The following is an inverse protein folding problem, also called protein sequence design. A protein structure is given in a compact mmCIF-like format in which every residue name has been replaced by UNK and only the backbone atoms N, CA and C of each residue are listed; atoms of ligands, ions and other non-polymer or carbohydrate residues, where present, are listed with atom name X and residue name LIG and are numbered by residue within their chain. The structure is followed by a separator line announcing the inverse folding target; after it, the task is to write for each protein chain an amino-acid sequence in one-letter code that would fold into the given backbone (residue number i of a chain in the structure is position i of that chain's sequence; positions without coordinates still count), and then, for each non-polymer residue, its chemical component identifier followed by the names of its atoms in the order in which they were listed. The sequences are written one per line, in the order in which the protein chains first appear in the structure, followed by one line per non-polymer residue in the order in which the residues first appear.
data_IF_040001822490
#
_entry.id   IF_040001822490
#
_cell.length_a   1.000
_cell.length_b   1.000
_cell.length_c   1.000
_cell.angle_alpha   90.00
_cell.angle_beta   90.00
_cell.angle_gamma   90.00
#
_symmetry.space_group_name_H-M   'P 1'
#
loop_
_entity.id
_entity.type
_entity.pdbx_description
1 polymer ?
#
# COMPACT_ATOMS: atom_id res chain seq x y z
N UNK A 1 -42.03 -24.92 -9.49
CA UNK A 1 -40.29 -25.00 -10.54
C UNK A 1 -39.04 -24.24 -9.16
N UNK A 2 -37.92 -25.10 -8.95
CA UNK A 2 -37.41 -24.89 -8.28
C UNK A 2 -35.79 -24.25 -8.99
N UNK A 3 -35.57 -22.67 -9.15
CA UNK A 3 -34.41 -22.03 -9.00
C UNK A 3 -33.72 -21.77 -8.55
N UNK A 4 -33.11 -22.08 -7.25
CA UNK A 4 -32.32 -21.46 -5.94
C UNK A 4 -30.71 -22.88 -6.68
N UNK A 5 -30.28 -21.75 -7.88
CA UNK A 5 -28.69 -21.79 -8.22
C UNK A 5 -28.04 -21.20 -6.97
N UNK A 6 -27.58 -21.91 -5.66
CA UNK A 6 -26.69 -21.28 -5.02
C UNK A 6 -25.17 -21.72 -6.04
N UNK A 7 -24.78 -20.68 -6.41
CA UNK A 7 -23.79 -21.08 -6.97
C UNK A 7 -22.52 -21.07 -5.79
N UNK A 8 -22.02 -22.26 -5.50
CA UNK A 8 -21.10 -22.87 -4.51
C UNK A 8 -20.03 -22.02 -4.92
N UNK A 9 -19.81 -20.84 -4.29
CA UNK A 9 -18.88 -20.03 -4.79
C UNK A 9 -17.60 -20.66 -3.56
N UNK A 10 -16.47 -21.06 -4.57
CA UNK A 10 -15.40 -21.32 -3.21
C UNK A 10 -14.66 -20.42 -2.52
N UNK A 11 -14.82 -20.41 -1.38
CA UNK A 11 -14.16 -19.31 -0.74
C UNK A 11 -12.96 -18.99 -1.01
N UNK A 12 -12.36 -19.94 -1.73
CA UNK A 12 -10.67 -19.72 -1.47
C UNK A 12 -10.60 -19.01 -2.99
N UNK A 13 -11.58 -18.49 -3.21
CA UNK A 13 -11.18 -17.81 -5.20
C UNK A 13 -12.22 -16.54 -4.84
N UNK A 14 -12.47 -16.31 -3.40
CA UNK A 14 -13.11 -14.81 -3.61
C UNK A 14 -12.13 -13.59 -3.01
N UNK A 15 -12.40 -12.77 -3.91
CA UNK A 15 -11.39 -11.56 -3.66
C UNK A 15 -11.91 -11.05 -2.70
N UNK A 16 -10.84 -10.65 -1.47
CA UNK A 16 -10.82 -10.56 -0.08
C UNK A 16 -11.70 -9.33 0.26
N UNK A 17 -12.42 -8.25 -0.72
CA UNK A 17 -12.95 -6.65 -0.77
C UNK A 17 -14.06 -7.41 -0.79
N UNK A 18 -14.46 -8.10 -1.94
CA UNK A 18 -16.04 -8.83 -1.97
C UNK A 18 -16.08 -9.20 -0.60
N UNK A 19 -15.01 -10.32 -0.31
CA UNK A 19 -15.93 -11.03 1.51
C UNK A 19 -15.75 -10.05 2.23
N UNK A 20 -15.42 -8.94 2.08
CA UNK A 20 -15.42 -7.65 3.38
C UNK A 20 -17.21 -7.15 2.79
N UNK A 21 -17.37 -6.79 1.65
CA UNK A 21 -18.81 -6.28 1.25
C UNK A 21 -19.77 -7.38 1.99
N UNK A 22 -19.61 -8.81 1.55
CA UNK A 22 -20.56 -9.20 1.91
C UNK A 22 -21.13 -9.43 3.15
N UNK A 23 -19.91 -9.81 4.06
CA UNK A 23 -19.84 -9.80 5.51
C UNK A 23 -20.33 -8.10 6.11
N UNK A 24 -20.53 -7.33 5.76
CA UNK A 24 -20.83 -6.03 6.32
C UNK A 24 -22.62 -6.18 5.90
N UNK A 25 -22.69 -6.53 4.62
CA UNK A 25 -24.07 -6.51 3.94
C UNK A 25 -24.97 -7.93 4.89
N UNK A 26 -23.89 -9.57 5.04
CA UNK A 26 -24.65 -10.27 5.43
C UNK A 26 -24.83 -9.96 7.16
N UNK A 27 -24.43 -9.43 8.12
CA UNK A 27 -24.18 -9.09 9.47
C UNK A 27 -24.84 -7.98 10.03
N UNK A 28 -25.67 -7.55 9.11
CA UNK A 28 -26.70 -6.40 9.36
C UNK A 28 -26.19 -5.56 10.16
N UNK A 29 -25.05 -4.89 9.92
CA UNK A 29 -24.41 -3.82 10.68
C UNK A 29 -24.64 -4.49 11.96
N UNK A 30 -24.56 -5.18 13.08
CA UNK A 30 -24.19 -5.72 14.18
C UNK A 30 -22.25 -5.22 14.45
N UNK A 31 -21.74 -4.94 13.50
CA UNK A 31 -20.40 -4.79 13.93
C UNK A 31 -20.07 -3.34 13.74
N UNK A 32 -19.48 -2.71 14.40
CA UNK A 32 -19.76 -1.08 13.64
C UNK A 32 -18.69 -1.26 12.72
N UNK A 33 -18.63 -0.66 11.52
CA UNK A 33 -17.36 -0.23 10.39
C UNK A 33 -16.36 -0.62 10.74
N UNK A 34 -16.25 0.54 11.85
CA UNK A 34 -14.79 0.68 12.39
C UNK A 34 -14.09 -1.00 12.68
N UNK A 35 -14.87 -1.68 13.36
CA UNK A 35 -14.21 -3.13 13.88
C UNK A 35 -13.90 -4.05 12.63
N UNK A 36 -15.06 -3.85 11.64
CA UNK A 36 -15.08 -4.56 10.04
C UNK A 36 -13.41 -3.89 9.33
N UNK A 37 -13.13 -2.63 9.50
CA UNK A 37 -12.48 -2.08 9.20
C UNK A 37 -10.71 -2.56 9.13
N UNK A 38 -10.90 -1.97 10.43
CA UNK A 38 -9.50 -2.93 11.80
C UNK A 38 -9.57 -4.61 11.31
N UNK A 39 -10.50 -5.15 10.97
CA UNK A 39 -10.06 -6.45 10.52
C UNK A 39 -9.71 -6.60 9.60
N UNK A 40 -10.22 -6.03 8.47
CA UNK A 40 -9.59 -6.26 7.11
C UNK A 40 -8.22 -5.66 6.54
N UNK A 41 -7.89 -4.53 7.01
CA UNK A 41 -6.43 -4.03 7.16
C UNK A 41 -5.50 -5.00 7.98
N UNK A 42 -5.72 -6.22 8.82
CA UNK A 42 -4.69 -6.62 9.39
C UNK A 42 -3.71 -7.16 8.18
N UNK A 43 -2.08 -6.85 8.41
CA UNK A 43 -1.23 -7.30 7.68
C UNK A 43 -1.60 -8.40 7.35
N UNK A 44 -2.41 -9.48 7.59
CA UNK A 44 -2.19 -10.97 7.00
C UNK A 44 -3.50 -11.52 6.39
N UNK A 45 -4.39 -10.00 5.34
CA UNK A 45 -5.30 -10.59 4.80
C UNK A 45 -5.66 -10.68 3.66
N UNK A 46 -4.52 -9.62 2.98
CA UNK A 46 -4.77 -9.23 1.63
C UNK A 46 -3.64 -10.14 0.80
N UNK A 47 -4.50 -11.30 -0.18
CA UNK A 47 -3.90 -11.70 -1.16
C UNK A 47 -2.76 -11.08 -2.18
N UNK A 48 -2.05 -11.52 -3.16
CA UNK A 48 -1.54 -10.88 -4.08
C UNK A 48 -2.01 -10.58 -4.99
N UNK A 49 -3.29 -12.05 -5.32
CA UNK A 49 -3.89 -11.20 -6.49
C UNK A 49 -5.25 -10.90 -5.90
N UNK A 50 -5.35 -10.15 -5.10
CA UNK A 50 -6.76 -9.37 -4.34
C UNK A 50 -6.56 -8.13 -5.45
N UNK A 51 -8.00 -8.03 -5.57
CA UNK A 51 -7.77 -6.05 -5.79
C UNK A 51 -8.02 -5.89 -4.07
N UNK A 52 -6.94 -5.12 -3.13
CA UNK A 52 -7.12 -4.57 -2.39
C UNK A 52 -8.42 -3.48 -2.36
N UNK A 53 -8.82 -3.33 -0.84
CA UNK A 53 -9.73 -2.03 -0.85
C UNK A 53 -8.54 -0.81 -0.58
N UNK A 54 -8.93 0.25 -1.47
CA UNK A 54 -7.77 1.78 -1.15
C UNK A 54 -8.12 1.83 0.38
N UNK A 55 -6.57 2.27 0.77
CA UNK A 55 -7.05 2.07 2.50
C UNK A 55 -7.30 3.76 2.79
N UNK A 56 -6.70 4.63 1.88
CA UNK A 56 -7.13 6.09 1.36
C UNK A 56 -8.63 6.15 2.35
N UNK A 57 -9.40 5.55 1.68
CA UNK A 57 -11.02 5.69 2.49
C UNK A 57 -11.17 5.50 3.70
N UNK A 58 -10.47 4.56 4.34
CA UNK A 58 -10.65 4.21 5.59
C UNK A 58 -10.20 4.68 6.44
N UNK A 59 -8.39 5.35 6.00
CA UNK A 59 -7.18 5.50 6.59
C UNK A 59 -7.35 6.46 8.23
N UNK A 60 -8.60 7.75 8.12
CA UNK A 60 -8.60 8.18 9.25
C UNK A 60 -9.99 7.38 10.24
N UNK A 61 -9.79 6.24 10.58
CA UNK A 61 -11.11 5.29 11.22
C UNK A 61 -9.33 3.65 11.61
N UNK A 62 -8.23 3.88 10.93
CA UNK A 62 -7.66 3.26 11.24
C UNK A 62 -6.63 3.92 12.92
N UNK A 63 -6.03 3.12 13.59
CA UNK A 63 -5.01 3.50 14.56
C UNK A 63 -3.61 4.14 13.83
N UNK A 64 -2.29 4.84 14.55
CA UNK A 64 -1.24 4.69 13.68
C UNK A 64 -0.53 3.45 13.78
N UNK A 65 -0.67 2.62 14.60
CA UNK A 65 -0.17 1.24 14.52
C UNK A 65 -0.55 0.69 13.28
N UNK A 66 -2.09 0.69 12.86
CA UNK A 66 -2.20 -0.29 11.54
C UNK A 66 -2.20 0.28 10.27
N UNK A 67 -2.05 1.95 10.41
CA UNK A 67 -1.41 2.87 8.84
C UNK A 67 -0.41 1.89 9.09
N UNK A 68 0.48 2.19 9.77
CA UNK A 68 1.79 1.67 9.68
C UNK A 68 2.77 0.50 9.21
N UNK A 69 1.69 -0.30 9.96
CA UNK A 69 1.82 -1.72 9.29
C UNK A 69 1.35 -1.99 8.26
N UNK A 70 0.21 -1.79 8.16
CA UNK A 70 -0.48 -1.73 6.82
C UNK A 70 0.56 -0.91 5.05
N UNK A 71 1.18 0.20 5.45
CA UNK A 71 2.26 0.42 4.62
C UNK A 71 3.23 -0.26 4.15
N UNK A 72 3.47 -0.72 5.53
CA UNK A 72 4.98 -1.44 5.44
C UNK A 72 5.14 -2.69 4.64
N UNK A 73 3.85 -3.25 5.68
CA UNK A 73 3.76 -4.40 5.03
C UNK A 73 2.88 -5.14 3.38
N UNK A 74 2.05 -4.03 2.97
CA UNK A 74 1.34 -4.14 1.92
C UNK A 74 1.84 -3.18 0.58
N UNK A 75 3.00 -2.05 0.97
CA UNK A 75 4.10 -1.36 -0.24
C UNK A 75 3.55 -1.97 -1.81
N UNK A 76 3.66 -3.41 -1.83
CA UNK A 76 3.96 -3.57 -3.21
C UNK A 76 2.16 -3.67 -3.99
N UNK A 77 1.25 -3.76 -3.01
CA UNK A 77 -0.34 -4.12 -3.29
C UNK A 77 -0.70 -2.48 -3.25
N UNK A 78 -0.76 -1.86 -2.74
CA UNK A 78 -1.08 -0.78 -3.19
C UNK A 78 -1.24 -0.07 -4.06
N UNK A 79 -1.84 0.14 -4.66
CA UNK A 79 -2.65 1.81 -5.51
C UNK A 79 -1.17 2.67 -5.28
N UNK A 80 -0.46 3.42 -5.99
CA UNK A 80 0.42 4.38 -5.98
C UNK A 80 -0.39 5.28 -5.58
N UNK A 81 -1.47 5.64 -6.07
CA UNK A 81 -1.65 6.93 -6.05
C UNK A 81 -2.76 6.91 -4.17
N UNK A 82 -2.88 5.43 -4.19
CA UNK A 82 -3.24 5.39 -2.61
C UNK A 82 -2.48 5.45 -1.48
N UNK A 83 -1.35 5.34 -1.71
CA UNK A 83 0.16 5.61 -0.66
C UNK A 83 0.05 7.32 -0.63
N UNK A 84 0.17 7.85 -1.72
CA UNK A 84 0.22 9.19 -1.53
C UNK A 84 -0.76 10.01 -0.46
N UNK A 85 -2.40 9.46 -1.06
CA UNK A 85 -3.11 10.11 -0.12
C UNK A 85 -3.37 9.34 1.42
N UNK A 86 -2.79 8.55 1.43
CA UNK A 86 -2.29 8.28 3.26
C UNK A 86 -1.52 8.98 3.60
N UNK A 87 -0.09 9.23 2.76
CA UNK A 87 1.04 10.36 3.50
C UNK A 87 0.24 11.66 3.32
N UNK A 88 -0.82 12.08 3.00
CA UNK A 88 -1.51 13.56 3.09
C UNK A 88 -2.34 13.08 4.21
N UNK A 89 -2.62 12.17 4.48
CA UNK A 89 -3.65 12.06 6.00
C UNK A 89 -3.06 12.02 7.03
N UNK A 90 -1.21 11.52 7.00
CA UNK A 90 -0.60 11.29 8.14
C UNK A 90 0.15 13.02 8.81
N UNK A 91 0.30 12.97 9.72
CA UNK A 91 1.04 14.67 10.50
C UNK A 91 2.51 13.78 10.09
N UNK A 92 3.05 15.19 10.47
CA UNK A 92 4.88 15.15 9.95
C UNK A 92 5.57 13.86 10.50
N UNK A 93 5.31 13.99 11.62
CA UNK A 93 5.91 12.81 12.70
C UNK A 93 5.60 11.40 12.48
N UNK A 94 4.22 11.31 11.78
CA UNK A 94 3.88 10.13 11.40
C UNK A 94 4.69 9.45 10.19
N UNK A 95 4.98 10.61 9.36
CA UNK A 95 5.33 9.85 7.99
C UNK A 95 6.85 10.05 8.35
N UNK A 96 7.70 10.43 9.20
CA UNK A 96 9.13 10.56 9.59
C UNK A 96 9.24 9.01 10.22
N UNK A 97 8.50 8.88 10.84
CA UNK A 97 7.94 7.58 12.21
C UNK A 97 8.71 6.57 10.76
N UNK A 98 7.41 6.72 9.73
CA UNK A 98 7.62 5.43 8.48
C UNK A 98 8.07 5.47 7.86
N UNK A 99 9.05 6.32 7.47
CA UNK A 99 9.98 6.19 6.48
C UNK A 99 11.22 6.21 6.94
N UNK A 100 12.29 6.52 8.29
CA UNK A 100 12.80 5.82 9.13
C UNK A 100 12.42 4.52 9.72
N UNK A 101 10.91 3.95 9.41
CA UNK A 101 11.46 2.43 10.09
C UNK A 101 11.62 1.13 9.11
N UNK A 102 11.58 1.98 7.67
CA UNK A 102 11.73 0.84 6.39
C UNK A 102 12.11 2.20 5.33
N UNK A 103 13.84 2.53 5.68
CA UNK A 103 14.55 3.38 4.33
C UNK A 103 14.33 2.57 3.37
N UNK A 104 14.65 1.25 3.08
CA UNK A 104 14.62 0.98 1.50
C UNK A 104 13.40 1.41 0.90
N UNK A 105 12.39 0.68 1.49
CA UNK A 105 10.56 0.96 1.49
C UNK A 105 10.71 3.04 0.80
N UNK A 106 11.00 3.47 1.70
CA UNK A 106 10.80 5.50 1.61
C UNK A 106 11.70 5.56 0.43
N UNK A 107 12.80 5.04 0.20
CA UNK A 107 13.80 5.89 -1.08
C UNK A 107 12.87 4.59 -2.11
N UNK A 108 12.53 3.49 -2.36
CA UNK A 108 11.57 3.31 -3.22
C UNK A 108 10.37 3.96 -3.88
N UNK A 109 9.89 4.60 -2.74
CA UNK A 109 8.93 5.19 -2.64
C UNK A 109 9.02 6.59 -3.57
N UNK A 110 9.84 7.23 -3.30
CA UNK A 110 10.64 8.46 -3.52
C UNK A 110 11.43 8.38 -4.77
N UNK A 111 11.59 7.33 -5.63
CA UNK A 111 11.71 6.92 -6.94
C UNK A 111 10.53 7.30 -8.10
N UNK A 112 9.74 7.51 -7.06
CA UNK A 112 8.33 7.30 -8.26
C UNK A 112 7.64 8.54 -8.29
N UNK A 113 6.98 9.12 -9.09
CA UNK A 113 6.12 10.30 -9.29
C UNK A 113 5.33 10.65 -8.16
N UNK A 114 5.36 11.26 -7.46
CA UNK A 114 5.56 13.36 -7.89
C UNK A 114 6.98 12.90 -6.94
N UNK A 115 7.63 12.33 -6.47
CA UNK A 115 8.61 12.42 -5.21
C UNK A 115 9.88 12.03 -5.87
N UNK A 116 9.96 12.15 -6.55
CA UNK A 116 11.50 12.08 -7.53
C UNK A 116 12.69 13.13 -6.88
N UNK A 117 12.04 14.33 -7.27
CA UNK A 117 12.89 15.37 -6.68
C UNK A 117 13.19 15.16 -5.60
N UNK A 118 12.32 14.42 -4.34
CA UNK A 118 12.94 14.38 -3.34
C UNK A 118 13.82 12.88 -2.69
N UNK A 119 13.90 12.28 -3.70
CA UNK A 119 15.19 11.13 -3.74
C UNK A 119 16.51 11.63 -2.78
N UNK A 120 16.90 12.53 -3.59
CA UNK A 120 18.52 13.05 -3.01
C UNK A 120 18.40 13.13 -1.43
N UNK A 121 17.30 13.53 -1.80
CA UNK A 121 17.44 14.71 0.11
C UNK A 121 17.03 13.41 0.98
N UNK A 122 15.97 12.47 0.94
CA UNK A 122 15.27 11.14 1.65
C UNK A 122 16.96 10.58 1.69
N UNK A 123 17.69 10.28 0.31
CA UNK A 123 18.99 8.98 0.49
C UNK A 123 19.76 9.70 1.41
N UNK A 124 20.38 11.36 1.74
CA UNK A 124 20.97 11.69 2.40
C UNK A 124 20.80 11.72 3.91
N UNK A 125 19.36 11.84 3.99
CA UNK A 125 19.28 11.90 5.26
C UNK A 125 19.27 10.21 5.72
N UNK A 126 18.66 9.27 5.03
CA UNK A 126 18.49 7.79 5.49
C UNK A 126 19.56 6.85 5.41
N UNK A 127 20.80 7.54 4.95
CA UNK A 127 22.02 6.57 4.36
C UNK A 127 22.37 6.32 5.68
N UNK A 128 22.61 6.76 6.66
CA UNK A 128 22.95 5.99 8.33
C UNK A 128 21.97 4.97 8.49
N UNK A 129 21.22 4.77 8.51
CA UNK A 129 20.30 3.95 8.67
C UNK A 129 20.12 2.44 7.31
N UNK A 130 20.56 2.77 6.35
CA UNK A 130 20.81 1.72 5.27
C UNK A 130 21.47 0.77 5.63
N UNK A 131 20.83 -0.47 5.69
CA UNK A 131 21.96 -1.98 5.64
C UNK A 131 22.75 -2.12 4.53
N UNK A 132 22.71 -2.98 4.24
CA UNK A 132 23.42 -3.91 3.08
C UNK A 132 22.22 -4.44 2.22
N UNK A 133 21.43 -4.85 2.96
CA UNK A 133 20.10 -5.70 2.18
C UNK A 133 19.25 -4.37 2.02
N UNK A 134 19.06 -3.48 2.25
CA UNK A 134 18.23 -2.26 2.03
C UNK A 134 18.97 -1.51 0.83
N UNK A 135 20.17 -1.48 0.36
CA UNK A 135 20.93 -0.90 -0.45
C UNK A 135 20.42 -1.98 -1.50
N UNK A 136 20.87 -2.84 -1.59
CA UNK A 136 21.11 -3.83 -2.93
C UNK A 136 19.16 -3.73 -3.19
N UNK A 137 18.20 -3.98 -2.06
CA UNK A 137 16.78 -3.86 -2.22
C UNK A 137 16.27 -2.61 -3.35
N UNK A 138 17.07 -1.45 -3.05
CA UNK A 138 16.72 0.04 -3.80
C UNK A 138 17.54 -0.04 -5.21
N UNK A 139 18.32 -0.77 -5.20
CA UNK A 139 19.57 -1.07 -6.48
C UNK A 139 19.04 -1.83 -7.28
N UNK A 140 18.52 -2.93 -7.29
CA UNK A 140 17.85 -4.21 -8.17
C UNK A 140 16.46 -3.38 -8.73
N UNK A 141 15.90 -2.57 -7.77
CA UNK A 141 14.34 -1.71 -8.16
C UNK A 141 14.91 -0.63 -8.85
N UNK A 142 15.91 -0.25 -8.89
CA UNK A 142 16.48 0.75 -9.88
C UNK A 142 16.71 0.20 -11.04
N UNK A 143 17.95 -0.78 -11.19
CA UNK A 143 17.68 -1.70 -12.41
C UNK A 143 16.65 -2.09 -12.55
N UNK A 144 16.13 -2.81 -12.47
CA UNK A 144 14.85 -3.68 -13.29
C UNK A 144 13.65 -2.41 -13.37
N UNK A 145 13.11 -1.71 -13.03
CA UNK A 145 12.12 -0.56 -13.38
C UNK A 145 12.61 0.42 -14.17
N UNK A 146 13.61 0.86 -13.93
CA UNK A 146 14.51 1.77 -14.58
C UNK A 146 15.62 1.74 -16.00
N UNK A 147 16.40 1.25 -15.24
CA UNK A 147 17.84 1.23 -16.57
C UNK A 147 16.88 -0.38 -17.46
N UNK A 148 16.91 -1.36 -17.04
CA UNK A 148 16.03 -2.12 -17.76
C UNK A 148 14.75 -2.31 -18.71
N UNK A 149 14.38 -2.51 -17.48
CA UNK A 149 12.86 -1.70 -18.31
C UNK A 149 12.58 -0.31 -19.64
N UNK A 150 13.65 0.41 -19.71
CA UNK A 150 14.10 1.40 -20.92
C UNK A 150 13.04 2.17 -20.49
N UNK A 151 12.75 2.95 -19.08
CA UNK A 151 11.61 3.87 -18.70
C UNK A 151 12.60 5.31 -19.19
N UNK A 152 11.95 5.91 -20.13
CA UNK A 152 12.60 6.92 -20.54
C UNK A 152 12.08 8.08 -19.50
N UNK A 153 12.57 8.48 -18.44
CA UNK A 153 12.41 9.72 -17.95
C UNK A 153 12.30 10.72 -18.11
N UNK A 154 12.57 11.17 -19.30
CA UNK A 154 12.09 12.32 -20.07
C UNK A 154 11.17 12.84 -20.45
N UNK A 155 10.10 11.34 -20.61
CA UNK A 155 8.75 11.77 -21.50
C UNK A 155 7.90 11.67 -20.38
N UNK A 156 8.00 12.17 -19.05
CA UNK A 156 7.46 12.78 -17.73
C UNK A 156 7.41 13.98 -18.01
N UNK A 157 8.43 14.82 -18.76
CA UNK A 157 8.72 16.14 -19.05
C UNK A 157 8.11 16.36 -20.61
N UNK A 158 7.48 15.88 -21.48
CA UNK A 158 7.23 16.30 -22.64
C UNK A 158 6.31 16.98 -22.57
N UNK A 159 4.73 16.79 -21.67
CA UNK A 159 3.79 17.42 -21.61
C UNK A 159 3.38 18.65 -20.75
N UNK A 160 4.61 19.27 -20.43
CA UNK A 160 4.52 20.89 -19.67
C UNK A 160 4.79 21.87 -20.78
#
# INVERSE_FOLDING_TARGET
MKANGMVHINERQINTAVSFWTKLMKEGGTKTLEELIKHYFRPAFIRYLDIPLRISSYFRFLSKQCRRDYLLNNNYLIHKDDFRLCLYQMDEAERLELFHSNPATALKQALMWPFQSLFIELAKELLKRLQLADFTTILDHILIYYIMDGYDYYDQFREL
#
